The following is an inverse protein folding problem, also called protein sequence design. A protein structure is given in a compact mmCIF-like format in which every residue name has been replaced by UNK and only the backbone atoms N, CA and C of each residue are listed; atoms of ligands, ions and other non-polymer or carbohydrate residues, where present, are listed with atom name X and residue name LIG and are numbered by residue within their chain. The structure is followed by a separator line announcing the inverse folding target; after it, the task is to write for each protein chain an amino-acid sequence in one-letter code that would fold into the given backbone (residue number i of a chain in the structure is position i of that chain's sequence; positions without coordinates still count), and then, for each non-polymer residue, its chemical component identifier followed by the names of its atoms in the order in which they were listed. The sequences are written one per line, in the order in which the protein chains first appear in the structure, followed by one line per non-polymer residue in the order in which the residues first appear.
data_IF_419716544428
#
_entry.id   IF_419716544428
#
_cell.length_a   1.000
_cell.length_b   1.000
_cell.length_c   1.000
_cell.angle_alpha   90.00
_cell.angle_beta   90.00
_cell.angle_gamma   90.00
#
_symmetry.space_group_name_H-M   'P 1'
#
loop_
_entity.id
_entity.type
_entity.pdbx_description
1 polymer ?
#
# COMPACT_ATOMS: atom_id res chain seq x y z
N UNK A 1 -18.48 23.72 10.95
CA UNK A 1 -17.07 23.71 10.92
C UNK A 1 -16.70 25.45 10.24
N UNK A 2 -16.07 25.73 11.71
CA UNK A 2 -15.96 27.38 11.23
C UNK A 2 -14.73 27.03 9.80
N UNK A 3 -15.19 28.72 8.95
CA UNK A 3 -14.25 28.14 7.64
C UNK A 3 -13.03 28.17 7.62
N UNK A 4 -12.43 29.29 8.69
CA UNK A 4 -11.03 29.42 8.88
C UNK A 4 -10.11 28.51 9.11
N UNK A 5 -10.56 26.87 9.67
CA UNK A 5 -9.97 25.74 10.08
C UNK A 5 -9.33 25.34 8.49
N UNK A 6 -9.65 25.51 7.27
CA UNK A 6 -9.71 24.66 6.24
C UNK A 6 -7.89 25.23 5.51
N UNK A 7 -7.61 27.18 5.89
CA UNK A 7 -6.52 27.46 5.10
C UNK A 7 -5.58 27.32 6.06
N UNK A 8 -5.23 26.31 7.45
CA UNK A 8 -4.28 25.70 7.93
C UNK A 8 -3.92 24.15 7.15
N UNK A 9 -4.41 23.60 7.00
CA UNK A 9 -4.02 22.51 6.32
C UNK A 9 -2.72 22.16 5.79
N UNK A 10 -2.09 21.69 5.37
CA UNK A 10 -0.52 21.49 4.48
C UNK A 10 -0.87 19.99 3.94
N UNK A 11 -1.07 18.90 4.19
CA UNK A 11 -1.23 17.66 3.98
C UNK A 11 -2.50 16.96 3.96
N UNK A 12 -3.00 15.90 2.88
CA UNK A 12 -3.83 15.39 2.88
C UNK A 12 -3.66 13.81 2.79
N UNK A 13 -3.87 12.85 3.65
CA UNK A 13 -3.98 11.43 3.04
C UNK A 13 -5.23 10.62 2.19
N UNK A 14 -4.66 10.15 1.62
CA UNK A 14 -6.13 9.42 1.02
C UNK A 14 -5.74 7.80 0.75
N UNK A 15 -6.70 7.39 1.28
CA UNK A 15 -6.74 5.47 0.97
C UNK A 15 -6.70 5.60 -0.46
N UNK A 16 -6.00 4.20 -0.79
CA UNK A 16 -6.24 3.87 -2.31
C UNK A 16 -7.60 3.78 -2.54
N UNK A 17 -7.91 2.13 -1.97
CA UNK A 17 -8.47 0.78 -2.54
C UNK A 17 -10.59 1.50 -1.86
N UNK A 18 -10.96 1.99 -2.86
CA UNK A 18 -12.57 2.24 -1.89
C UNK A 18 -12.43 3.79 -2.02
N UNK A 19 -11.08 4.64 -2.37
CA UNK A 19 -10.96 6.03 -2.16
C UNK A 19 -10.62 7.05 -3.48
N UNK A 20 -9.98 6.88 -3.56
CA UNK A 20 -8.70 7.03 -4.64
C UNK A 20 -9.36 6.00 -5.98
N UNK A 21 -9.58 5.07 -5.57
CA UNK A 21 -10.10 3.90 -6.94
C UNK A 21 -11.39 3.23 -6.47
N UNK A 22 -12.47 3.28 -7.68
CA UNK A 22 -13.65 2.35 -7.39
C UNK A 22 -13.11 1.57 -7.61
N UNK A 23 -13.58 0.36 -6.51
CA UNK A 23 -13.59 -0.86 -6.55
C UNK A 23 -14.20 -1.88 -7.31
N UNK A 24 -15.27 -1.79 -8.43
CA UNK A 24 -15.60 -2.20 -9.53
C UNK A 24 -14.77 -1.84 -10.57
N UNK A 25 -14.74 -0.35 -10.94
CA UNK A 25 -13.43 -0.18 -12.06
C UNK A 25 -12.35 -0.50 -11.88
N UNK A 26 -11.69 -0.23 -11.13
CA UNK A 26 -10.32 -0.22 -10.47
C UNK A 26 -9.73 1.20 -11.31
N UNK A 27 -10.02 1.89 -11.67
CA UNK A 27 -10.14 3.60 -11.99
C UNK A 27 -9.85 4.39 -11.13
N UNK A 28 -8.90 5.57 -11.17
CA UNK A 28 -9.40 7.35 -10.82
C UNK A 28 -9.83 8.01 -11.53
N UNK A 29 -11.11 8.53 -11.22
CA UNK A 29 -11.54 9.39 -12.01
C UNK A 29 -10.99 10.44 -12.69
N UNK A 30 -11.10 11.24 -13.47
CA UNK A 30 -10.79 12.43 -14.20
C UNK A 30 -10.81 13.45 -12.97
N UNK A 31 -12.46 13.74 -12.61
CA UNK A 31 -12.71 14.33 -11.71
C UNK A 31 -11.92 14.04 -10.30
N UNK A 32 -11.44 13.51 -9.76
CA UNK A 32 -10.45 13.28 -8.78
C UNK A 32 -9.16 13.59 -8.92
N UNK A 33 -8.61 13.37 -10.47
CA UNK A 33 -7.45 13.73 -10.98
C UNK A 33 -7.20 15.34 -10.54
N UNK A 34 -8.39 15.80 -11.07
CA UNK A 34 -8.61 17.30 -11.25
C UNK A 34 -8.45 18.07 -9.67
N UNK A 35 -9.25 17.48 -9.27
CA UNK A 35 -9.30 17.95 -7.48
C UNK A 35 -7.90 17.79 -6.63
N UNK A 36 -7.37 16.70 -7.15
CA UNK A 36 -5.93 16.39 -6.63
C UNK A 36 -4.87 17.39 -6.99
N UNK A 37 -5.16 17.99 -8.16
CA UNK A 37 -4.07 18.97 -8.92
C UNK A 37 -4.48 20.21 -8.44
N UNK A 38 -5.67 20.50 -7.93
CA UNK A 38 -5.66 21.57 -7.18
C UNK A 38 -5.54 21.89 -5.92
N UNK A 39 -5.43 20.81 -4.97
CA UNK A 39 -4.96 20.62 -3.91
C UNK A 39 -3.05 21.17 -3.66
N UNK A 40 -2.61 20.25 -4.73
CA UNK A 40 -1.45 20.71 -4.88
C UNK A 40 -0.89 21.82 -5.45
N UNK A 41 -2.00 22.83 -6.13
CA UNK A 41 -1.55 24.22 -6.38
C UNK A 41 -2.03 24.62 -5.57
N UNK A 42 -2.68 24.59 -4.96
CA UNK A 42 -2.63 25.29 -3.25
C UNK A 42 -1.61 24.94 -2.41
N UNK A 43 -1.06 23.73 -2.43
CA UNK A 43 0.31 23.75 -1.51
C UNK A 43 -0.06 22.66 -0.73
N UNK A 44 -0.76 21.85 -1.05
CA UNK A 44 -1.23 20.85 0.27
C UNK A 44 -0.34 19.23 -0.11
N UNK A 45 0.49 19.20 0.08
CA UNK A 45 1.36 17.93 0.17
C UNK A 45 0.22 16.59 -0.02
N UNK A 46 0.16 15.89 -0.95
CA UNK A 46 -0.39 14.50 -1.16
C UNK A 46 0.44 13.36 -0.75
N UNK A 47 -0.28 12.28 0.26
CA UNK A 47 -0.09 11.56 0.86
C UNK A 47 -0.92 9.92 0.27
N UNK A 48 -0.22 9.41 -0.01
CA UNK A 48 -1.24 7.97 -0.36
C UNK A 48 -1.08 6.77 0.88
N UNK A 49 -1.88 6.85 1.33
CA UNK A 49 -1.96 5.60 2.71
C UNK A 49 -2.16 4.26 2.23
N UNK A 50 -1.87 3.45 2.61
CA UNK A 50 -2.30 1.63 2.02
C UNK A 50 -2.06 0.71 3.12
N UNK A 51 -2.13 -0.30 2.64
CA UNK A 51 -2.03 -1.64 3.57
C UNK A 51 -1.30 -2.21 1.85
N UNK A 52 -1.13 -1.62 0.92
CA UNK A 52 -0.21 -2.61 0.08
C UNK A 52 1.11 -2.31 0.25
N UNK A 53 1.75 -3.29 -0.23
CA UNK A 53 3.18 -3.19 -0.49
C UNK A 53 4.13 -1.83 -1.11
N UNK A 54 4.59 -1.72 -1.20
CA UNK A 54 5.22 -0.14 -2.18
C UNK A 54 5.88 -0.99 -3.52
N UNK A 55 5.81 -2.07 -3.97
CA UNK A 55 5.81 -2.78 -5.46
C UNK A 55 4.68 -2.94 -6.06
N UNK A 56 3.31 -2.86 -4.83
CA UNK A 56 1.73 -2.58 -5.50
C UNK A 56 1.07 -1.35 -5.44
N UNK A 57 1.83 -0.32 -4.92
CA UNK A 57 1.00 0.95 -5.02
C UNK A 57 0.83 1.72 -6.57
N UNK A 58 0.05 2.21 -6.76
CA UNK A 58 -0.45 2.28 -8.15
C UNK A 58 0.09 3.60 -8.27
N UNK A 59 0.45 3.96 -9.79
CA UNK A 59 0.76 5.38 -10.14
C UNK A 59 -0.33 5.88 -11.37
N UNK A 60 -1.18 7.09 -10.68
CA UNK A 60 -1.97 7.49 -11.87
C UNK A 60 -2.23 8.53 -12.85
N UNK A 61 -2.00 8.07 -13.81
CA UNK A 61 -1.39 9.35 -15.08
C UNK A 61 -2.22 10.86 -14.71
N UNK A 62 -1.39 11.84 -15.03
CA UNK A 62 -1.82 13.30 -14.73
C UNK A 62 -1.48 13.57 -13.38
N UNK A 63 -1.46 12.65 -12.50
CA UNK A 63 -1.15 13.42 -10.99
C UNK A 63 -0.01 12.39 -10.17
N UNK A 64 0.85 12.96 -9.40
CA UNK A 64 2.13 12.57 -8.91
C UNK A 64 1.84 12.83 -7.44
N UNK A 65 1.82 11.66 -6.07
CA UNK A 65 1.63 11.84 -5.02
C UNK A 65 3.31 11.53 -4.49
N UNK A 66 3.09 12.96 -3.11
CA UNK A 66 4.59 13.25 -2.42
C UNK A 66 4.54 12.07 -1.94
N UNK A 67 4.27 11.73 -0.82
CA UNK A 67 4.55 11.13 -0.21
C UNK A 67 4.17 9.36 0.01
N UNK A 68 4.43 8.30 0.68
CA UNK A 68 3.64 7.17 0.80
C UNK A 68 3.66 6.64 1.86
N UNK A 69 2.80 6.29 2.10
CA UNK A 69 2.73 5.21 3.74
C UNK A 69 1.99 3.85 2.92
N UNK A 70 3.49 2.56 3.15
CA UNK A 70 2.96 1.64 2.68
C UNK A 70 2.88 0.21 4.10
N UNK A 71 2.35 -0.90 3.17
CA UNK A 71 2.38 -1.44 4.74
C UNK A 71 1.32 -0.76 5.71
N UNK A 72 0.34 -0.21 6.08
CA UNK A 72 -0.46 0.72 6.93
C UNK A 72 0.79 1.29 7.87
N UNK A 73 1.45 2.26 7.07
CA UNK A 73 2.54 3.21 7.33
C UNK A 73 3.81 2.39 8.21
N UNK A 74 4.17 0.90 8.31
CA UNK A 74 5.29 0.49 8.68
C UNK A 74 6.49 0.62 7.91
N UNK A 75 6.50 1.42 6.49
CA UNK A 75 7.15 1.60 5.63
C UNK A 75 6.46 3.01 4.67
N UNK A 76 7.06 4.52 5.12
CA UNK A 76 6.71 5.43 4.61
C UNK A 76 8.49 6.17 3.55
N UNK A 77 7.68 6.38 2.56
CA UNK A 77 9.01 7.09 1.93
C UNK A 77 8.37 7.95 0.87
N UNK A 78 9.32 8.81 0.52
CA UNK A 78 9.10 9.68 -1.29
C UNK A 78 9.59 8.85 -2.49
N UNK A 79 10.15 9.46 -3.39
CA UNK A 79 10.59 9.30 -4.57
C UNK A 79 12.25 9.08 -4.25
N UNK A 80 12.82 9.76 -3.40
CA UNK A 80 14.25 10.15 -2.99
C UNK A 80 14.48 9.82 -1.73
N UNK A 81 13.82 9.32 -0.51
CA UNK A 81 14.20 8.65 0.59
C UNK A 81 13.34 7.61 1.36
N UNK A 82 13.48 7.32 2.12
CA UNK A 82 12.44 6.30 3.60
C UNK A 82 12.76 7.43 4.24
N UNK A 83 11.08 8.03 4.66
CA UNK A 83 11.34 8.88 5.98
C UNK A 83 11.23 7.66 7.41
N UNK A 84 10.49 6.75 7.39
CA UNK A 84 10.10 5.93 8.38
C UNK A 84 10.25 4.22 7.72
N UNK A 85 11.22 3.13 8.52
CA UNK A 85 10.83 1.46 8.14
C UNK A 85 10.87 0.95 9.61
N UNK A 86 9.74 0.43 9.49
CA UNK A 86 9.94 -0.71 10.72
C UNK A 86 9.36 -1.87 10.60
N UNK A 87 10.12 -3.20 9.94
CA UNK A 87 9.69 -3.92 9.33
C UNK A 87 9.97 -4.96 11.02
N UNK A 88 9.13 -6.04 10.73
CA UNK A 88 9.42 -7.36 11.41
C UNK A 88 10.63 -7.83 11.95
N UNK A 89 11.00 -7.97 13.00
CA UNK A 89 12.77 -8.34 13.44
C UNK A 89 12.59 -9.89 12.47
N UNK A 90 14.01 -10.12 11.91
CA UNK A 90 14.03 -11.59 11.33
C UNK A 90 13.89 -12.74 12.39
N UNK A 91 14.20 -12.73 13.77
CA UNK A 91 13.60 -13.66 14.60
C UNK A 91 12.38 -13.97 14.61
N UNK A 92 11.77 -12.76 14.66
CA UNK A 92 9.97 -12.87 14.81
C UNK A 92 9.69 -13.91 13.13
N UNK A 93 9.92 -13.21 12.02
CA UNK A 93 9.65 -13.58 10.83
C UNK A 93 10.10 -15.17 10.55
N UNK A 94 10.93 -15.85 11.50
CA UNK A 94 11.48 -16.98 11.08
C UNK A 94 10.59 -17.83 12.36
N UNK A 95 10.73 -17.35 13.63
CA UNK A 95 9.43 -18.08 14.48
C UNK A 95 8.14 -18.44 13.96
N UNK A 96 7.49 -17.01 12.79
CA UNK A 96 6.13 -17.02 12.07
C UNK A 96 6.15 -18.29 11.28
N UNK A 97 7.28 -17.97 10.18
CA UNK A 97 7.64 -19.44 9.50
C UNK A 97 7.61 -21.03 9.81
N UNK A 98 8.33 -21.18 11.12
CA UNK A 98 8.42 -22.25 11.81
C UNK A 98 7.19 -22.77 12.64
N UNK A 99 6.37 -21.51 13.35
CA UNK A 99 4.90 -21.89 13.78
C UNK A 99 4.08 -22.64 12.63
N UNK A 100 4.16 -21.76 11.64
CA UNK A 100 3.08 -22.31 10.65
C UNK A 100 3.74 -23.60 9.82
N UNK A 101 4.81 -24.11 9.78
CA UNK A 101 5.44 -24.93 9.20
C UNK A 101 4.63 -26.20 9.84
N UNK A 102 4.67 -26.11 10.91
CA UNK A 102 3.85 -26.46 12.35
C UNK A 102 2.91 -27.63 12.42
N UNK A 103 1.78 -26.49 11.52
CA UNK A 103 0.48 -26.48 11.35
C UNK A 103 0.72 -26.42 9.86
N UNK A 104 1.25 -26.86 9.30
CA UNK A 104 1.31 -27.28 7.93
C UNK A 104 0.78 -26.19 6.62
N UNK A 105 0.93 -24.75 7.63
CA UNK A 105 0.80 -23.77 6.72
C UNK A 105 1.74 -23.13 5.85
N UNK A 106 1.57 -22.44 4.56
CA UNK A 106 2.42 -21.72 3.86
C UNK A 106 2.18 -20.23 4.44
N UNK A 107 3.74 -19.70 4.24
CA UNK A 107 3.65 -18.20 4.45
C UNK A 107 4.20 -17.67 3.51
N UNK A 108 3.12 -16.13 3.16
CA UNK A 108 3.92 -15.42 2.04
C UNK A 108 4.47 -14.37 2.74
N UNK A 109 5.63 -13.99 2.57
CA UNK A 109 6.78 -12.77 3.09
C UNK A 109 7.03 -11.60 2.37
N UNK A 110 6.22 -10.67 2.53
CA UNK A 110 6.41 -9.39 1.55
C UNK A 110 7.44 -8.19 2.33
N UNK A 111 8.34 -8.05 0.86
CA UNK A 111 9.39 -7.15 1.45
C UNK A 111 9.20 -5.60 0.63
N UNK A 112 9.83 -5.18 0.10
CA UNK A 112 9.76 -3.77 -0.37
C UNK A 112 9.70 -3.49 -1.31
N UNK A 113 10.56 -4.65 -2.40
CA UNK A 113 10.55 -4.95 -3.68
C UNK A 113 9.56 -6.02 -4.43
N UNK A 114 9.22 -6.94 -3.58
CA UNK A 114 8.09 -7.54 -4.15
C UNK A 114 8.30 -9.17 -2.43
N UNK A 115 7.34 -10.17 -2.94
CA UNK A 115 7.49 -11.24 -1.73
C UNK A 115 7.41 -12.25 -2.65
N UNK A 116 7.25 -13.24 -1.57
CA UNK A 116 7.30 -14.89 -2.10
C UNK A 116 7.05 -15.58 -1.17
N UNK A 117 6.29 -16.96 -1.27
CA UNK A 117 5.81 -17.67 0.06
C UNK A 117 6.66 -19.29 -0.49
N UNK A 118 6.74 -19.60 1.07
CA UNK A 118 7.71 -21.07 1.07
C UNK A 118 6.57 -22.21 0.48
N UNK A 119 6.03 -22.01 0.35
CA UNK A 119 4.30 -23.20 -0.15
C UNK A 119 3.12 -22.39 -0.73
N UNK A 120 2.09 -23.00 -1.30
CA UNK A 120 0.94 -22.60 -1.88
C UNK A 120 -0.40 -23.82 -1.39
N UNK A 121 -1.02 -23.29 -0.47
CA UNK A 121 -2.38 -24.36 0.20
C UNK A 121 -3.63 -23.49 -1.17
N UNK A 122 -4.71 -24.30 -0.89
CA UNK A 122 -6.13 -23.42 -1.27
C UNK A 122 -6.04 -22.19 -0.99
N UNK A 123 -6.14 -21.89 0.31
CA UNK A 123 -6.27 -20.81 1.16
C UNK A 123 -5.54 -19.54 0.91
N UNK A 124 -4.52 -19.95 0.46
CA UNK A 124 -3.31 -18.80 0.19
C UNK A 124 -3.13 -18.39 -1.21
N UNK A 125 -3.53 -19.56 -2.26
CA UNK A 125 -4.41 -19.59 -3.59
C UNK A 125 -5.56 -18.01 -3.55
N UNK A 126 -6.68 -18.56 -3.13
CA UNK A 126 -8.06 -18.17 -2.87
C UNK A 126 -7.65 -16.56 -2.76
N UNK A 127 -6.92 -16.45 -1.65
CA UNK A 127 -6.99 -14.84 -1.28
C UNK A 127 -5.76 -14.20 -1.59
N UNK A 128 -5.55 -14.46 -2.89
CA UNK A 128 -4.38 -14.01 -3.87
C UNK A 128 -5.21 -13.79 -5.30
N UNK A 129 -6.17 -14.99 -5.27
CA UNK A 129 -7.13 -14.72 -6.17
C UNK A 129 -7.93 -13.20 -6.05
N UNK A 130 -8.42 -13.06 -4.75
CA UNK A 130 -9.03 -11.85 -4.79
C UNK A 130 -9.01 -10.74 -5.55
N UNK A 131 -7.30 -10.70 -5.44
CA UNK A 131 -6.79 -9.63 -6.16
C UNK A 131 -6.12 -9.51 -7.58
N UNK A 132 -6.56 -10.51 -8.32
CA UNK A 132 -6.80 -11.53 -9.37
C UNK A 132 -4.78 -11.46 -9.70
N UNK A 133 -4.55 -11.74 -8.95
CA UNK A 133 -2.75 -11.88 -8.65
C UNK A 133 -2.75 -13.50 -8.14
N UNK A 134 -1.10 -14.18 -8.70
CA UNK A 134 -0.95 -15.67 -8.25
C UNK A 134 0.15 -15.25 -7.05
N UNK A 135 0.22 -16.21 -6.08
CA UNK A 135 1.30 -16.55 -5.18
C UNK A 135 2.94 -16.76 -5.93
N UNK A 136 3.43 -16.18 -5.59
CA UNK A 136 5.03 -16.51 -6.10
C UNK A 136 5.16 -17.43 -5.03
N UNK A 137 5.96 -18.86 -5.37
CA UNK A 137 6.38 -19.79 -4.52
C UNK A 137 7.83 -19.47 -4.75
N UNK A 138 8.30 -19.71 -3.77
CA UNK A 138 9.84 -19.25 -3.96
C UNK A 138 10.36 -20.88 -3.50
N UNK A 139 11.61 -20.98 -4.31
CA UNK A 139 12.02 -22.61 -4.49
C UNK A 139 13.21 -22.66 -3.22
#
# INVERSE_FOLDING_TARGET
MKKDSAKDIKIAFFDVDGTLVDMKKKVITPAMVETLKHLKENGIILCMATGRGPYLVPSFPGIDFDVFLSYNASYCYTKDEVIFSNPIPKEDVKAIVENASEIHRPVFLAGVEGGGANGCDKDLADYFAIAKSKVNVLD
#
